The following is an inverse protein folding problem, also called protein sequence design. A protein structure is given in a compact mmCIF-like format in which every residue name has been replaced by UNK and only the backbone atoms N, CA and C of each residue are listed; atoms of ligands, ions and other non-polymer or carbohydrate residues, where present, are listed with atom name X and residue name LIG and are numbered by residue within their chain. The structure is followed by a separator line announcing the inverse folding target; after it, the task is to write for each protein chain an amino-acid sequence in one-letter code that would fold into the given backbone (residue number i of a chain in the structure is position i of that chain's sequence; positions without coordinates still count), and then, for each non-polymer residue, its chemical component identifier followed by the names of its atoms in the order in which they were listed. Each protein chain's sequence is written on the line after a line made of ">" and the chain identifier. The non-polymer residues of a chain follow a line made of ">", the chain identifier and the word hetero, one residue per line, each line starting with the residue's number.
data_IF_606718744599
#
_entry.id   IF_606718744599
#
_cell.length_a   1.000
_cell.length_b   1.000
_cell.length_c   1.000
_cell.angle_alpha   90.00
_cell.angle_beta   90.00
_cell.angle_gamma   90.00
#
_symmetry.space_group_name_H-M   'P 1'
#
loop_
_entity.id
_entity.type
_entity.pdbx_description
1 polymer ?
#
# COMPACT_ATOMS: atom_id res chain seq x y z
N UNK A 1 -14.73 9.79 -16.91
CA UNK A 1 -14.57 9.13 -15.67
C UNK A 1 -15.08 8.20 -15.97
N UNK A 2 -16.77 7.96 -16.75
CA UNK A 2 -17.44 6.31 -16.68
C UNK A 2 -15.94 5.27 -17.30
N UNK A 3 -15.70 5.94 -17.93
CA UNK A 3 -13.98 4.86 -19.17
C UNK A 3 -13.24 4.66 -18.26
N UNK A 4 -13.22 5.29 -17.71
CA UNK A 4 -11.84 4.99 -16.05
C UNK A 4 -12.56 3.57 -15.47
N UNK A 5 -13.97 3.69 -14.85
CA UNK A 5 -14.66 2.95 -13.93
C UNK A 5 -14.88 1.55 -15.24
N UNK A 6 -14.83 1.51 -16.48
CA UNK A 6 -14.99 0.53 -17.10
C UNK A 6 -13.66 -0.27 -17.40
N UNK A 7 -12.40 0.61 -17.39
CA UNK A 7 -11.27 0.09 -17.63
C UNK A 7 -10.55 -0.78 -16.24
N UNK A 8 -11.55 -0.27 -15.06
CA UNK A 8 -11.02 -0.71 -13.95
C UNK A 8 -11.68 -2.43 -13.99
N UNK A 9 -12.79 -2.71 -14.03
CA UNK A 9 -13.54 -3.53 -14.16
C UNK A 9 -13.05 -4.72 -15.35
N UNK A 10 -12.80 -4.00 -16.03
CA UNK A 10 -11.75 -4.97 -17.37
C UNK A 10 -10.65 -5.39 -16.73
N UNK A 11 -9.78 -4.57 -16.15
CA UNK A 11 -8.57 -5.31 -15.89
C UNK A 11 -8.97 -6.23 -14.74
N UNK A 12 -9.97 -5.91 -13.47
CA UNK A 12 -10.03 -6.85 -12.81
C UNK A 12 -10.73 -8.47 -13.33
N UNK A 13 -11.30 -7.73 -14.05
CA UNK A 13 -11.75 -9.26 -14.67
C UNK A 13 -10.91 -10.09 -15.40
N UNK A 14 -10.11 -9.14 -16.19
CA UNK A 14 -8.87 -9.96 -17.06
C UNK A 14 -7.91 -10.73 -15.84
N UNK A 15 -7.74 -9.37 -14.63
CA UNK A 15 -6.39 -10.22 -13.70
C UNK A 15 -7.16 -11.74 -12.93
N UNK A 16 -8.57 -11.51 -12.90
CA UNK A 16 -9.32 -12.86 -12.63
C UNK A 16 -9.02 -14.12 -13.38
N UNK A 17 -9.03 -13.76 -14.33
CA UNK A 17 -9.08 -14.66 -15.23
C UNK A 17 -7.43 -15.49 -15.40
N UNK A 18 -6.78 -14.40 -15.36
CA UNK A 18 -5.32 -14.81 -14.76
C UNK A 18 -4.79 -15.45 -14.10
N UNK A 19 -5.55 -15.55 -12.73
CA UNK A 19 -5.47 -16.60 -12.12
C UNK A 19 -5.17 -17.59 -11.87
N UNK A 20 -6.01 -18.44 -12.82
CA UNK A 20 -5.42 -19.61 -13.14
C UNK A 20 -4.29 -20.13 -13.46
N UNK A 21 -3.07 -19.55 -13.86
CA UNK A 21 -1.58 -18.97 -13.88
C UNK A 21 -0.61 -19.19 -12.86
N UNK A 22 -1.11 -19.92 -11.50
CA UNK A 22 -0.21 -19.84 -10.28
C UNK A 22 1.42 -18.94 -10.65
N UNK A 23 1.56 -19.94 -11.81
CA UNK A 23 3.12 -19.43 -12.24
C UNK A 23 3.93 -17.71 -12.43
N UNK A 24 2.17 -17.17 -12.84
CA UNK A 24 2.68 -16.28 -13.46
C UNK A 24 2.31 -15.19 -12.74
N UNK A 25 1.43 -15.18 -11.18
CA UNK A 25 1.66 -14.45 -10.16
C UNK A 25 2.49 -14.47 -9.57
N UNK A 26 4.01 -15.25 -9.27
CA UNK A 26 5.11 -15.06 -8.99
C UNK A 26 6.35 -14.13 -9.35
N UNK A 27 6.08 -13.88 -10.71
CA UNK A 27 6.63 -13.23 -11.79
C UNK A 27 6.16 -11.39 -12.22
N UNK A 28 4.52 -11.67 -11.37
CA UNK A 28 4.21 -10.43 -11.71
C UNK A 28 4.92 -9.18 -10.77
N UNK A 29 4.94 -9.85 -9.03
CA UNK A 29 5.82 -8.91 -8.44
C UNK A 29 6.60 -8.36 -8.89
N UNK A 30 7.50 -9.05 -9.03
CA UNK A 30 9.03 -8.28 -9.69
C UNK A 30 8.62 -7.82 -11.11
N UNK A 31 8.32 -8.25 -12.30
CA UNK A 31 8.07 -7.09 -13.02
C UNK A 31 7.20 -6.17 -12.67
N UNK A 32 6.31 -6.11 -12.12
CA UNK A 32 5.61 -4.67 -11.55
C UNK A 32 6.95 -3.78 -10.67
N UNK A 33 7.59 -4.24 -9.66
CA UNK A 33 8.17 -3.25 -9.37
C UNK A 33 9.35 -2.79 -10.04
N UNK A 34 10.22 -4.42 -11.44
CA UNK A 34 11.07 -3.47 -12.42
C UNK A 34 10.15 -1.91 -13.23
N UNK A 35 8.94 -2.23 -13.28
CA UNK A 35 8.12 -1.17 -14.15
C UNK A 35 7.88 0.15 -13.46
N UNK A 36 7.64 -0.10 -11.58
CA UNK A 36 7.75 1.14 -10.89
C UNK A 36 8.89 2.05 -11.20
N UNK A 37 10.55 0.79 -10.46
CA UNK A 37 11.49 2.05 -10.96
C UNK A 37 11.79 2.33 -12.74
N UNK A 38 11.52 1.94 -13.14
CA UNK A 38 11.30 2.26 -14.80
C UNK A 38 10.18 3.70 -15.01
N UNK A 39 9.47 3.41 -14.60
CA UNK A 39 8.50 4.75 -14.38
C UNK A 39 8.81 5.93 -13.08
N UNK A 40 9.39 5.79 -12.33
CA UNK A 40 10.15 6.61 -11.83
C UNK A 40 11.31 7.34 -12.53
N UNK A 41 12.14 6.18 -12.79
CA UNK A 41 13.50 6.71 -13.70
C UNK A 41 12.74 7.42 -14.91
N UNK A 42 12.01 7.45 -15.43
CA UNK A 42 11.57 8.29 -17.06
C UNK A 42 10.31 9.69 -16.11
N UNK A 43 10.10 9.29 -15.05
CA UNK A 43 9.43 10.10 -14.30
C UNK A 43 11.00 11.38 -13.77
N UNK A 44 11.45 11.42 -13.22
CA UNK A 44 13.21 11.93 -12.94
C UNK A 44 13.82 12.55 -14.16
N UNK A 45 13.92 11.65 -15.12
CA UNK A 45 14.04 12.24 -16.43
C UNK A 45 13.15 13.48 -16.85
N UNK A 46 11.71 13.10 -17.15
CA UNK A 46 11.19 14.45 -17.37
C UNK A 46 10.68 15.58 -17.43
N UNK A 47 10.80 15.79 -15.46
CA UNK A 47 10.81 16.69 -14.69
C UNK A 47 12.25 17.07 -14.81
N UNK A 48 13.34 16.33 -14.47
CA UNK A 48 14.54 17.02 -14.82
C UNK A 48 15.30 17.74 -16.01
N UNK A 49 14.74 17.50 -17.02
CA UNK A 49 14.75 18.17 -18.37
C UNK A 49 13.91 19.48 -18.35
N UNK A 50 12.77 19.90 -17.42
CA UNK A 50 12.07 20.70 -17.50
C UNK A 50 12.72 21.99 -16.61
N UNK A 51 13.14 23.20 -16.81
CA UNK A 51 14.03 24.34 -16.45
C UNK A 51 12.46 24.67 -15.37
N UNK A 52 11.37 24.86 -16.12
CA UNK A 52 10.71 25.58 -15.57
C UNK A 52 10.36 24.65 -13.75
N UNK A 53 10.34 23.68 -14.25
CA UNK A 53 9.84 22.76 -13.03
C UNK A 53 11.37 22.76 -11.89
N UNK A 54 12.55 22.45 -12.42
CA UNK A 54 13.92 22.63 -11.75
C UNK A 54 14.05 23.66 -11.12
N UNK A 55 13.34 24.92 -11.65
CA UNK A 55 13.94 26.76 -10.88
C UNK A 55 12.82 26.60 -9.85
N UNK A 56 11.48 26.09 -9.84
CA UNK A 56 10.36 26.36 -8.84
C UNK A 56 10.60 24.99 -7.96
N UNK A 57 11.38 24.10 -8.37
CA UNK A 57 11.28 22.90 -7.48
C UNK A 57 11.51 23.09 -5.91
N UNK A 58 12.01 23.92 -5.76
CA UNK A 58 12.66 24.66 -4.37
C UNK A 58 11.39 24.87 -3.47
N UNK A 59 10.65 25.64 -4.30
CA UNK A 59 9.24 25.77 -3.33
C UNK A 59 8.04 24.88 -3.89
N UNK A 60 8.12 24.25 -5.05
CA UNK A 60 7.52 23.12 -4.94
C UNK A 60 7.56 22.14 -4.29
N UNK A 61 8.96 21.90 -4.27
CA UNK A 61 9.13 20.94 -3.32
C UNK A 61 9.13 20.98 -1.43
N UNK A 62 9.12 22.26 -1.13
CA UNK A 62 8.71 22.71 0.32
C UNK A 62 7.53 22.41 0.52
N UNK A 63 6.38 23.54 -0.32
CA UNK A 63 4.70 22.93 0.06
C UNK A 63 4.55 21.45 -0.36
N UNK A 64 4.91 20.86 -1.33
CA UNK A 64 4.90 19.27 -1.34
C UNK A 64 5.50 18.78 0.44
N UNK A 65 6.37 18.65 0.79
CA UNK A 65 7.02 18.29 2.01
C UNK A 65 5.86 18.72 2.75
N UNK A 66 5.67 19.83 3.22
CA UNK A 66 5.02 20.31 4.47
C UNK A 66 3.53 19.62 3.56
N UNK A 67 2.64 19.66 2.59
CA UNK A 67 1.92 19.18 2.66
C UNK A 67 1.33 17.63 2.65
N UNK A 68 2.66 16.98 2.49
CA UNK A 68 2.97 15.42 2.70
C UNK A 68 2.79 15.40 4.24
N UNK A 69 3.40 16.12 4.52
CA UNK A 69 3.53 15.87 6.22
C UNK A 69 2.25 16.16 6.99
N UNK A 70 1.50 16.83 6.56
CA UNK A 70 0.89 17.12 7.13
C UNK A 70 -0.50 16.17 6.83
N UNK A 71 -0.64 15.95 5.63
CA UNK A 71 -1.54 14.97 4.88
C UNK A 71 -1.21 13.33 5.75
N UNK A 72 0.06 13.15 6.21
CA UNK A 72 0.31 11.81 6.83
C UNK A 72 0.09 11.81 8.53
N UNK A 73 0.58 12.94 9.11
CA UNK A 73 0.13 13.52 10.34
C UNK A 73 -1.77 13.39 10.28
N UNK A 74 -1.99 13.92 9.62
CA UNK A 74 -3.86 14.13 9.59
C UNK A 74 -4.32 12.73 9.92
N UNK A 75 -4.23 11.97 8.42
CA UNK A 75 -4.50 10.60 8.28
C UNK A 75 -4.36 9.64 9.69
N UNK A 76 -2.94 9.79 10.27
CA UNK A 76 -2.63 9.23 11.25
C UNK A 76 -3.82 9.27 12.86
N UNK A 77 -3.37 10.56 13.24
CA UNK A 77 -4.41 10.99 13.68
C UNK A 77 -5.85 10.86 13.61
N UNK A 78 -6.73 11.20 12.71
CA UNK A 78 -8.17 10.29 12.22
C UNK A 78 -7.93 8.91 12.30
N UNK A 79 -6.72 8.23 12.01
CA UNK A 79 -6.97 6.43 12.07
C UNK A 79 -6.79 6.37 13.82
N UNK A 80 -6.40 7.00 14.45
CA UNK A 80 -6.19 6.73 15.84
C UNK A 80 -7.12 7.11 16.85
N UNK A 81 -7.79 8.31 15.89
CA UNK A 81 -9.21 8.90 16.71
C UNK A 81 -10.29 7.81 16.42
N UNK A 82 -10.36 7.33 15.42
CA UNK A 82 -11.54 6.49 14.49
C UNK A 82 -10.96 5.22 15.61
N UNK A 83 -9.55 4.67 15.98
CA UNK A 83 -9.56 3.45 15.91
C UNK A 83 -9.60 3.57 18.24
N UNK A 84 -9.89 5.26 18.58
CA UNK A 84 -9.78 5.31 20.03
C UNK A 84 -11.79 5.42 20.30
N UNK A 85 -12.23 5.68 19.68
CA UNK A 85 -14.03 6.02 19.34
C UNK A 85 -14.33 5.10 19.05
N UNK A 86 -13.85 4.23 18.27
CA UNK A 86 -15.44 2.65 17.50
C UNK A 86 -14.11 1.19 18.55
N UNK A 87 -12.89 1.49 19.39
CA UNK A 87 -12.62 -0.07 19.35
C UNK A 87 -12.54 0.85 21.02
N UNK A 88 -13.08 1.38 21.50
CA UNK A 88 -13.30 1.57 23.10
C UNK A 88 -14.31 0.27 23.64
N UNK A 89 -14.88 0.01 23.17
CA UNK A 89 -16.19 -1.29 23.26
C UNK A 89 -15.99 -2.86 23.15
N UNK A 90 -14.45 -3.22 22.48
CA UNK A 90 -13.97 -4.22 22.24
C UNK A 90 -13.31 -4.77 23.47
N UNK A 91 -13.84 -5.43 24.48
CA UNK A 91 -13.06 -6.19 25.20
C UNK A 91 -11.92 -7.17 24.58
N UNK A 92 -10.93 -6.77 25.12
CA UNK A 92 -9.79 -7.73 24.61
C UNK A 92 -10.12 -9.36 25.12
N UNK A 93 -10.96 -9.80 24.41
CA UNK A 93 -10.98 -10.94 23.81
C UNK A 93 -9.92 -11.95 23.15
N UNK A 94 -9.69 -12.83 23.63
CA UNK A 94 -8.56 -13.58 23.16
C UNK A 94 -6.89 -13.46 22.42
N UNK A 95 -6.58 -12.54 23.44
CA UNK A 95 -5.08 -13.58 23.74
C UNK A 95 -4.76 -14.45 24.93
N UNK A 96 -5.34 -15.10 25.04
CA UNK A 96 -4.72 -16.53 25.76
C UNK A 96 -4.76 -17.85 25.80
N UNK A 97 -6.02 -17.94 24.49
CA UNK A 97 -6.93 -19.26 24.37
C UNK A 97 -5.94 -20.15 23.70
N UNK A 98 -4.88 -20.31 23.64
CA UNK A 98 -3.56 -21.30 23.23
C UNK A 98 -2.95 -22.24 24.47
N UNK A 99 -3.62 -23.39 24.60
CA UNK A 99 -3.21 -23.94 25.42
C UNK A 99 -2.40 -25.09 24.93
N UNK A 100 -1.24 -25.02 25.40
CA UNK A 100 -0.08 -25.93 25.39
C UNK A 100 0.27 -26.63 26.10
N UNK A 101 -0.42 -27.54 26.09
CA UNK A 101 0.04 -28.99 26.17
C UNK A 101 0.82 -29.84 26.10
N UNK A 102 1.99 -29.91 26.63
CA UNK A 102 2.85 -30.92 26.42
C UNK A 102 2.68 -31.97 26.97
N UNK A 103 1.69 -33.09 27.10
CA UNK A 103 1.44 -34.18 27.81
C UNK A 103 1.99 -34.88 26.47
N UNK A 104 3.14 -35.86 26.93
CA UNK A 104 3.36 -36.59 25.77
C UNK A 104 5.16 -37.18 25.79
N UNK A 105 5.80 -37.21 27.31
CA UNK A 105 6.95 -37.90 27.62
C UNK A 105 6.33 -38.46 28.72
N UNK A 106 7.02 -39.72 28.95
CA UNK A 106 7.08 -41.04 30.15
C UNK A 106 6.24 -41.83 30.89
N UNK A 107 6.11 -42.80 29.90
CA UNK A 107 6.01 -44.12 30.78
C UNK A 107 5.43 -45.17 30.74
N UNK A 108 4.60 -45.93 30.75
CA UNK A 108 4.46 -47.50 31.18
C UNK A 108 4.31 -48.42 29.87
#
# INVERSE_FOLDING_TARGET
>A
MLTVIIIMILGMAAGYMLRKFKKLYNRLDKTVSYIIYLLLFLLGLSVGQNRMIINSFHIIGLKALLISAASVAGSILLAALVFHFFFKHDHVEALDDGGFSPEGDTGA
#
